data_IF_413275831345
#
_entry.id   IF_413275831345
#
_cell.length_a   1.000
_cell.length_b   1.000
_cell.length_c   1.000
_cell.angle_alpha   90.00
_cell.angle_beta   90.00
_cell.angle_gamma   90.00
#
_symmetry.space_group_name_H-M   'P 1'
#
loop_
_entity.id
_entity.type
_entity.pdbx_description
1 polymer ?
#
# COMPACT_ATOMS: atom_id res chain seq x y z
N UNK A 1 -7.44 -25.62 21.11
CA UNK A 1 -7.72 -24.86 21.06
C UNK A 1 -6.66 -23.59 20.24
N UNK A 2 -6.34 -22.96 19.22
CA UNK A 2 -5.17 -22.30 18.76
C UNK A 2 -5.73 -20.92 19.75
N UNK A 3 -5.14 -20.33 20.48
CA UNK A 3 -5.72 -18.90 21.13
C UNK A 3 -5.12 -17.99 20.04
N UNK A 4 -6.13 -17.81 19.42
CA UNK A 4 -5.69 -17.15 17.72
C UNK A 4 -4.91 -15.38 18.21
N UNK A 5 -3.77 -15.73 17.81
CA UNK A 5 -2.73 -14.79 17.99
C UNK A 5 -3.15 -13.27 18.48
N UNK A 6 -4.52 -13.18 17.57
CA UNK A 6 -5.13 -11.68 17.02
C UNK A 6 -6.67 -11.68 17.10
N UNK A 7 -6.68 -11.58 18.38
CA UNK A 7 -8.22 -11.57 18.98
C UNK A 7 -9.37 -10.93 18.20
N UNK A 8 -8.95 -9.65 17.56
CA UNK A 8 -10.11 -8.54 17.46
C UNK A 8 -9.80 -8.59 15.32
N UNK A 9 -9.16 -8.95 14.82
CA UNK A 9 -9.32 -8.76 13.70
C UNK A 9 -10.61 -9.92 13.23
N UNK A 10 -11.36 -9.29 12.25
CA UNK A 10 -11.73 -10.27 11.51
C UNK A 10 -11.16 -10.29 10.36
N UNK A 11 -10.21 -11.25 10.17
CA UNK A 11 -9.43 -11.51 8.92
C UNK A 11 -10.58 -12.36 7.89
N UNK A 12 -10.04 -11.40 6.99
CA UNK A 12 -11.12 -12.20 5.89
C UNK A 12 -12.68 -11.86 5.39
N UNK A 13 -13.13 -10.45 4.94
CA UNK A 13 -14.54 -10.73 4.89
C UNK A 13 -14.69 -11.28 4.09
N UNK A 14 -15.54 -12.46 4.01
CA UNK A 14 -16.51 -13.12 3.17
C UNK A 14 -16.65 -11.94 1.81
N UNK A 15 -15.38 -11.65 0.57
CA UNK A 15 -16.24 -11.07 -0.25
C UNK A 15 -16.31 -11.59 -1.34
N UNK A 16 -16.59 -11.14 -2.62
CA UNK A 16 -16.24 -12.16 -3.99
C UNK A 16 -15.16 -11.44 -4.64
N UNK A 17 -14.24 -11.97 -5.08
CA UNK A 17 -12.84 -11.16 -6.25
C UNK A 17 -13.74 -10.62 -6.97
N UNK A 18 -13.54 -9.17 -7.29
CA UNK A 18 -14.23 -8.26 -8.57
C UNK A 18 -13.26 -8.77 -9.89
N UNK A 19 -13.62 -7.77 -10.83
CA UNK A 19 -12.65 -7.54 -11.59
C UNK A 19 -11.25 -7.51 -12.17
N UNK A 20 -10.12 -7.38 -12.85
CA UNK A 20 -8.83 -6.89 -12.85
C UNK A 20 -9.30 -5.75 -12.62
N UNK A 21 -8.38 -4.44 -11.59
CA UNK A 21 -7.97 -3.09 -11.68
C UNK A 21 -6.56 -3.29 -12.04
N UNK A 22 -5.41 -3.88 -11.81
CA UNK A 22 -4.63 -3.41 -12.16
C UNK A 22 -3.79 -4.85 -12.77
N UNK A 23 -3.22 -4.29 -14.38
CA UNK A 23 -2.38 -5.49 -14.15
C UNK A 23 -1.11 -5.00 -15.05
N UNK A 24 0.08 -5.81 -14.34
CA UNK A 24 1.31 -5.67 -14.64
C UNK A 24 1.69 -6.60 -15.20
N UNK A 25 2.50 -6.24 -16.28
CA UNK A 25 3.31 -7.19 -17.10
C UNK A 25 4.55 -7.12 -17.90
N UNK A 26 5.45 -7.86 -17.47
CA UNK A 26 6.92 -8.20 -18.01
C UNK A 26 7.77 -7.25 -17.74
N UNK A 27 7.94 -6.69 -16.20
CA UNK A 27 7.83 -5.37 -15.39
C UNK A 27 9.44 -5.75 -14.91
N UNK A 28 10.59 -4.54 -15.81
CA UNK A 28 11.82 -5.06 -15.67
C UNK A 28 12.23 -3.25 -14.91
N UNK A 29 13.26 -3.41 -14.67
CA UNK A 29 14.04 -2.15 -13.78
C UNK A 29 15.17 -2.60 -13.16
N UNK A 30 16.15 -1.70 -14.08
CA UNK A 30 17.96 -1.71 -13.46
C UNK A 30 17.99 -0.15 -13.21
N UNK A 31 18.38 -0.13 -11.99
CA UNK A 31 19.52 0.73 -10.99
C UNK A 31 20.75 0.72 -10.87
N UNK A 32 21.27 1.02 -11.43
CA UNK A 32 23.20 1.31 -11.26
C UNK A 32 23.71 0.01 -12.08
N UNK A 33 22.92 -0.39 -13.12
CA UNK A 33 23.44 -1.46 -13.39
C UNK A 33 23.22 -2.90 -12.65
N UNK A 34 22.38 -2.78 -11.70
CA UNK A 34 21.84 -4.11 -10.87
C UNK A 34 20.28 -3.84 -11.58
N UNK A 35 19.69 -5.00 -11.87
CA UNK A 35 18.33 -5.63 -12.36
C UNK A 35 17.54 -6.01 -10.94
N UNK A 36 16.88 -4.84 -10.60
CA UNK A 36 15.99 -4.57 -9.37
C UNK A 36 14.74 -5.26 -9.15
N UNK A 37 14.20 -5.11 -10.23
CA UNK A 37 13.12 -5.92 -11.11
C UNK A 37 13.41 -6.84 -12.50
N UNK A 38 13.07 -7.90 -12.69
CA UNK A 38 13.35 -8.72 -13.61
C UNK A 38 11.92 -9.63 -13.82
N UNK A 39 11.38 -9.26 -15.03
CA UNK A 39 10.08 -9.97 -15.85
C UNK A 39 8.73 -10.11 -14.71
N UNK A 40 8.73 -9.16 -13.76
CA UNK A 40 7.64 -9.39 -13.33
C UNK A 40 6.25 -8.86 -13.58
N UNK A 41 4.99 -10.17 -13.26
CA UNK A 41 4.11 -9.92 -14.55
C UNK A 41 3.02 -10.35 -12.96
N UNK A 42 2.18 -9.77 -12.68
CA UNK A 42 0.67 -9.99 -11.56
C UNK A 42 -0.68 -9.10 -11.86
N UNK A 43 -1.29 -9.49 -11.72
CA UNK A 43 -2.74 -8.67 -11.75
C UNK A 43 -3.40 -8.89 -10.25
N UNK A 44 -3.47 -7.25 -9.74
CA UNK A 44 -4.77 -6.83 -8.69
C UNK A 44 -5.92 -7.01 -8.95
N UNK A 45 -6.74 -7.34 -8.27
CA UNK A 45 -8.24 -7.58 -8.65
C UNK A 45 -9.29 -6.62 -7.53
N UNK A 46 -10.10 -5.90 -7.77
CA UNK A 46 -11.31 -5.15 -6.68
C UNK A 46 -11.67 -6.27 -5.41
N UNK A 47 -11.52 -5.86 -5.02
CA UNK A 47 -12.22 -6.97 -3.30
C UNK A 47 -10.88 -7.68 -3.06
N UNK A 48 -10.19 -7.64 -3.06
CA UNK A 48 -8.57 -8.20 -3.15
C UNK A 48 -7.74 -7.66 -2.24
N UNK A 49 -7.11 -8.26 -1.37
CA UNK A 49 -5.72 -7.89 -0.86
C UNK A 49 -4.77 -9.14 -0.95
N UNK A 50 -3.72 -8.54 -1.99
CA UNK A 50 -2.35 -9.03 -2.86
C UNK A 50 -1.88 -9.06 -1.91
N UNK A 51 -1.19 -9.63 -1.07
CA UNK A 51 -0.01 -9.55 -0.04
C UNK A 51 1.42 -9.78 -1.01
N UNK A 52 2.16 -9.52 -0.49
CA UNK A 52 3.41 -9.49 -1.33
C UNK A 52 4.71 -9.79 -0.01
N UNK A 53 4.99 -11.01 -0.14
CA UNK A 53 6.04 -11.40 0.63
C UNK A 53 7.72 -11.04 0.21
N UNK A 54 8.43 -11.28 0.82
CA UNK A 54 10.22 -11.39 0.28
C UNK A 54 10.94 -10.67 1.44
N UNK A 55 12.07 -11.37 1.26
CA UNK A 55 13.15 -10.93 2.24
C UNK A 55 13.30 -9.26 1.80
N UNK A 56 13.54 -8.23 2.51
CA UNK A 56 14.08 -7.19 2.91
C UNK A 56 15.01 -6.57 1.76
N UNK A 57 14.49 -5.71 0.26
CA UNK A 57 15.62 -5.46 -0.36
C UNK A 57 15.19 -6.57 -1.83
N UNK A 58 13.98 -7.15 -1.61
CA UNK A 58 13.66 -8.25 -3.38
C UNK A 58 13.27 -6.93 -4.41
N UNK A 59 13.29 -6.22 -3.71
CA UNK A 59 12.10 -5.18 -5.24
C UNK A 59 10.92 -4.49 -5.09
N UNK A 60 10.53 -5.07 -3.36
CA UNK A 60 9.09 -4.59 -3.25
C UNK A 60 8.48 -3.32 -3.18
N UNK A 61 9.79 -2.57 -2.66
CA UNK A 61 9.97 -1.09 -3.37
C UNK A 61 9.98 -0.37 -4.37
N UNK A 62 10.47 -1.09 -4.63
CA UNK A 62 10.72 -0.71 -6.74
C UNK A 62 9.79 -0.65 -7.30
N UNK A 63 9.23 -1.85 -7.50
CA UNK A 63 7.85 -2.34 -7.37
C UNK A 63 6.89 -0.83 -7.10
N UNK A 64 6.64 -1.02 -5.96
CA UNK A 64 4.99 -0.31 -5.58
C UNK A 64 5.52 1.05 -5.99
N UNK A 65 6.60 1.88 -6.14
CA UNK A 65 7.62 3.20 -6.78
C UNK A 65 7.07 3.44 -8.21
N UNK A 66 7.50 2.00 -9.07
CA UNK A 66 7.13 1.80 -10.32
C UNK A 66 5.64 1.68 -10.97
N UNK A 67 4.86 1.56 -9.98
CA UNK A 67 3.01 1.55 -9.94
C UNK A 67 2.85 3.32 -9.57
N UNK A 68 3.54 3.37 -8.86
CA UNK A 68 3.15 4.53 -8.89
C UNK A 68 3.70 5.64 -9.55
N UNK A 69 4.44 5.79 -9.98
CA UNK A 69 4.86 6.35 -11.61
C UNK A 69 6.51 7.14 -10.65
N UNK A 70 6.58 6.77 -9.74
CA UNK A 70 7.74 7.15 -8.95
C UNK A 70 9.46 6.86 -9.17
N UNK A 71 9.48 5.68 -10.43
CA UNK A 71 10.43 5.30 -10.96
C UNK A 71 10.06 5.08 -12.35
N UNK A 72 11.26 5.53 -13.18
CA UNK A 72 10.99 4.94 -14.63
C UNK A 72 11.38 3.45 -14.70
N UNK A 73 10.53 3.14 -15.67
CA UNK A 73 10.75 1.53 -16.15
C UNK A 73 11.62 1.17 -17.58
N UNK A 74 12.32 0.48 -17.60
CA UNK A 74 13.23 -0.27 -18.86
C UNK A 74 12.70 -0.83 -19.27
N UNK A 75 11.39 -1.94 -19.00
CA UNK A 75 10.18 -3.00 -19.85
C UNK A 75 8.99 -3.13 -19.04
N UNK A 76 7.85 -3.29 -19.63
CA UNK A 76 7.03 -3.83 -19.26
C UNK A 76 5.71 -2.39 -19.41
N UNK A 77 4.75 -3.15 -19.05
CA UNK A 77 3.38 -2.17 -19.07
C UNK A 77 3.04 -2.36 -17.66
N UNK A 78 2.10 -1.15 -17.25
CA UNK A 78 0.94 -1.19 -15.96
C UNK A 78 -0.37 -0.88 -16.89
N UNK A 79 -1.10 -1.39 -16.86
CA UNK A 79 -2.14 -1.41 -17.61
C UNK A 79 -2.98 -1.26 -15.85
N UNK A 80 -4.19 -0.05 -15.59
CA UNK A 80 -4.97 0.53 -15.03
C UNK A 80 -6.60 0.30 -15.88
N UNK A 81 -7.26 -0.78 -15.25
CA UNK A 81 -8.55 -1.09 -15.77
C UNK A 81 -9.15 -0.09 -14.68
N UNK A 82 -10.48 1.32 -15.21
CA UNK A 82 -10.70 2.04 -13.95
C UNK A 82 -12.18 1.49 -14.11
N UNK A 83 -12.53 1.14 -12.42
CA UNK A 83 -13.76 0.09 -12.26
C UNK A 83 -14.84 1.31 -12.50
N UNK A 84 -14.71 2.57 -12.64
CA UNK A 84 -15.68 3.92 -12.69
C UNK A 84 -16.00 4.35 -13.86
N UNK A 85 -15.02 3.82 -14.75
CA UNK A 85 -15.03 4.79 -16.20
C UNK A 85 -15.27 3.44 -17.27
N UNK A 86 -14.52 2.09 -16.51
CA UNK A 86 -14.30 1.15 -17.59
C UNK A 86 -13.09 1.16 -18.57
N UNK A 87 -12.55 2.49 -18.67
CA UNK A 87 -11.33 2.83 -19.42
C UNK A 87 -10.40 2.10 -18.81
N UNK A 88 -9.40 1.92 -20.05
CA UNK A 88 -7.98 1.07 -19.91
C UNK A 88 -6.55 2.30 -20.18
N UNK A 89 -5.80 2.21 -19.41
CA UNK A 89 -4.90 3.20 -19.26
C UNK A 89 -3.38 2.66 -18.85
N UNK A 90 -2.37 2.88 -19.33
CA UNK A 90 -1.27 2.44 -19.21
C UNK A 90 -0.31 3.84 -18.40
N UNK A 91 -0.10 2.63 -17.26
CA UNK A 91 0.24 3.74 -15.77
C UNK A 91 1.51 4.57 -16.36
N UNK A 92 2.94 3.13 -17.14
CA UNK A 92 4.08 3.70 -17.91
C UNK A 92 4.23 5.80 -17.95
N UNK A 93 3.42 5.68 -18.83
CA UNK A 93 3.94 6.99 -19.26
C UNK A 93 2.98 7.99 -18.39
N UNK A 94 2.69 7.69 -17.82
CA UNK A 94 1.90 8.79 -16.58
C UNK A 94 3.04 9.03 -15.39
N UNK A 95 2.54 10.65 -15.11
CA UNK A 95 3.57 11.43 -13.70
C UNK A 95 2.97 10.67 -12.75
N UNK A 96 3.61 10.67 -11.61
CA UNK A 96 2.73 10.61 -10.22
C UNK A 96 1.03 11.22 -10.15
N UNK A 97 1.37 12.35 -10.52
CA UNK A 97 -0.10 13.01 -9.68
C UNK A 97 -0.83 12.73 -11.01
N UNK A 98 -0.69 12.18 -12.53
CA UNK A 98 -1.69 11.51 -13.05
C UNK A 98 -2.21 10.31 -12.71
N UNK A 99 -1.49 9.38 -12.12
CA UNK A 99 -1.77 8.02 -11.74
C UNK A 99 -2.39 8.38 -10.42
N UNK A 100 -2.28 9.03 -9.23
CA UNK A 100 -2.72 9.72 -8.12
C UNK A 100 -4.15 10.24 -8.81
N UNK A 101 -4.90 10.90 -9.69
CA UNK A 101 -5.58 11.46 -10.03
C UNK A 101 -6.60 10.33 -10.89
N UNK A 102 -6.19 9.45 -10.72
CA UNK A 102 -6.83 8.04 -11.10
C UNK A 102 -7.42 7.00 -10.45
N UNK A 103 -6.66 7.93 -9.00
CA UNK A 103 -7.42 6.61 -7.94
C UNK A 103 -6.34 5.51 -7.57
N UNK A 104 -4.86 5.79 -8.10
CA UNK A 104 -4.22 5.14 -7.59
C UNK A 104 -2.88 5.73 -6.28
N UNK A 105 -3.13 4.66 -5.49
CA UNK A 105 -2.67 5.39 -3.91
C UNK A 105 -1.84 4.52 -3.77
N UNK A 106 -0.63 5.09 -3.20
CA UNK A 106 0.73 4.53 -2.54
C UNK A 106 0.97 5.16 -1.12
N UNK A 107 0.21 4.38 -0.09
CA UNK A 107 1.05 4.92 1.58
C UNK A 107 2.31 3.81 1.54
N UNK A 108 3.27 4.32 1.75
CA UNK A 108 4.66 4.01 2.03
C UNK A 108 5.30 4.75 3.20
N UNK A 109 5.56 3.55 4.30
CA UNK A 109 5.83 4.19 5.55
C UNK A 109 7.30 4.15 5.66
N UNK A 110 8.08 5.28 5.35
CA UNK A 110 9.66 5.46 5.52
C UNK A 110 10.20 5.36 6.29
N UNK A 111 11.02 5.05 7.16
CA UNK A 111 11.35 5.03 8.36
C UNK A 111 11.81 6.63 8.98
N UNK A 112 12.03 7.63 7.60
CA UNK A 112 11.76 8.80 7.93
C UNK A 112 9.85 9.30 7.35
N UNK A 113 9.05 8.97 8.49
CA UNK A 113 7.61 9.14 8.39
C UNK A 113 7.70 10.82 8.29
N UNK A 114 8.06 11.87 9.00
CA UNK A 114 7.70 12.97 8.39
C UNK A 114 8.57 13.69 7.28
N UNK A 115 9.71 13.14 6.75
CA UNK A 115 10.50 13.73 5.27
C UNK A 115 9.67 13.67 3.98
N UNK A 116 8.91 12.27 4.54
CA UNK A 116 8.74 11.66 2.67
C UNK A 116 6.81 11.29 2.67
N UNK A 117 6.24 11.84 3.97
CA UNK A 117 5.16 11.12 3.86
C UNK A 117 4.26 12.53 4.21
N UNK A 118 4.77 13.18 5.31
CA UNK A 118 4.13 14.44 5.86
C UNK A 118 4.81 15.39 6.35
N UNK A 119 4.49 16.51 5.98
CA UNK A 119 5.00 17.81 6.24
C UNK A 119 5.39 18.21 8.15
N UNK A 120 6.21 17.76 8.81
CA UNK A 120 6.09 17.72 9.76
C UNK A 120 5.83 19.26 10.54
N UNK A 121 6.15 20.64 10.31
CA UNK A 121 5.48 21.80 10.55
C UNK A 121 4.19 21.67 10.18
N UNK A 122 3.62 21.47 9.57
CA UNK A 122 2.15 21.53 9.30
C UNK A 122 1.42 21.17 10.43
N UNK A 123 0.07 21.28 10.40
CA UNK A 123 -1.11 20.65 11.11
C UNK A 123 -1.49 19.69 10.63
N UNK A 124 -2.71 18.72 10.99
CA UNK A 124 -3.21 17.88 10.29
C UNK A 124 -4.16 18.31 9.44
N UNK A 125 -4.55 19.19 9.71
CA UNK A 125 -5.67 19.93 8.01
C UNK A 125 -4.98 20.53 7.60
N UNK A 126 -3.74 21.16 7.34
CA UNK A 126 -2.90 21.69 6.52
C UNK A 126 -1.97 20.25 5.80
N UNK A 127 -1.81 19.15 6.19
CA UNK A 127 -1.33 17.74 5.70
C UNK A 127 -2.36 17.06 4.84
N UNK A 128 -3.89 17.56 5.64
CA UNK A 128 -4.66 17.04 4.67
C UNK A 128 -4.70 17.72 3.27
N UNK A 129 -4.99 19.18 2.98
CA UNK A 129 -4.89 20.07 2.17
C UNK A 129 -4.27 19.52 1.19
N UNK A 130 -2.64 18.96 1.02
CA UNK A 130 -1.90 18.84 0.07
C UNK A 130 -2.05 17.83 -0.84
N UNK A 131 -3.43 17.39 -0.15
CA UNK A 131 -4.02 16.07 -1.36
C UNK A 131 -4.83 16.60 -2.22
N UNK A 132 -5.30 17.68 -1.62
CA UNK A 132 -6.80 18.43 -2.27
C UNK A 132 -6.45 19.55 -2.88
N UNK A 133 -5.88 20.58 -2.85
CA UNK A 133 -5.45 21.86 -2.78
C UNK A 133 -5.87 22.31 -4.31
N UNK A 134 -5.05 21.46 -4.92
CA UNK A 134 -5.60 21.71 -7.14
C UNK A 134 -7.06 21.54 -7.27
N UNK A 135 -7.89 20.26 -6.38
CA UNK A 135 -9.49 20.35 -6.78
C UNK A 135 -10.73 21.64 -6.83
N UNK A 136 -9.97 22.87 -6.30
CA UNK A 136 -10.91 23.81 -6.03
C UNK A 136 -10.84 25.05 -7.47
N UNK A 137 -12.34 25.36 -7.58
CA UNK A 137 -12.18 26.00 -9.01
C UNK A 137 -11.91 27.81 -8.19
N UNK A 138 -11.83 27.69 -6.88
CA UNK A 138 -11.88 29.42 -6.60
C UNK A 138 -10.45 29.42 -5.76
N UNK A 139 -10.14 31.07 -6.06
CA UNK A 139 -8.81 31.54 -5.53
C UNK A 139 -8.64 31.63 -4.13
N UNK A 140 -9.47 31.35 -3.21
CA UNK A 140 -9.34 30.79 -1.88
C UNK A 140 -9.63 29.42 -1.62
N UNK A 141 -8.60 29.00 -0.86
CA UNK A 141 -8.54 27.96 -0.01
C UNK A 141 -9.42 26.74 0.38
N UNK A 142 -10.21 26.08 0.18
CA UNK A 142 -11.53 25.86 0.78
C UNK A 142 -10.73 24.92 2.15
N UNK A 143 -10.89 24.95 3.29
CA UNK A 143 -10.81 24.76 4.55
C UNK A 143 -11.16 23.91 5.34
N UNK A 144 -12.82 23.75 4.79
CA UNK A 144 -13.56 23.12 5.32
C UNK A 144 -13.61 21.35 5.03
N UNK A 145 -13.84 20.90 4.34
CA UNK A 145 -13.41 19.60 3.45
C UNK A 145 -12.05 18.93 4.09
N UNK A 146 -10.72 19.39 4.26
CA UNK A 146 -9.55 18.84 4.70
C UNK A 146 -9.73 18.84 6.74
N UNK A 147 -10.42 19.64 6.75
CA UNK A 147 -10.85 20.25 9.09
C UNK A 147 -11.99 18.80 9.02
N UNK A 148 -13.01 18.73 8.24
CA UNK A 148 -13.95 17.68 8.62
C UNK A 148 -12.90 16.23 8.32
N UNK A 149 -12.17 16.28 7.73
CA UNK A 149 -11.36 14.70 6.72
C UNK A 149 -10.52 14.36 8.36
N UNK A 150 -9.98 15.95 8.90
CA UNK A 150 -8.72 15.78 9.92
C UNK A 150 -9.26 15.04 11.13
N UNK A 151 -10.39 15.70 11.19
CA UNK A 151 -11.46 15.42 12.42
C UNK A 151 -12.10 13.75 12.26
N UNK A 152 -12.24 13.60 11.26
CA UNK A 152 -12.87 12.02 11.30
C UNK A 152 -11.84 11.06 11.11
N UNK A 153 -10.13 11.55 10.89
CA UNK A 153 -9.20 10.42 10.63
C UNK A 153 -8.57 10.49 12.45
N UNK A 154 -8.93 11.64 13.04
CA UNK A 154 -8.46 11.78 14.57
C UNK A 154 -9.46 10.82 15.38
N UNK A 155 -10.75 10.79 15.30
CA UNK A 155 -11.67 9.60 15.54
C UNK A 155 -11.70 8.44 15.57
N UNK A 156 -11.87 8.15 14.17
CA UNK A 156 -11.57 6.94 13.43
C UNK A 156 -10.45 5.69 13.66
N UNK A 157 -9.00 6.48 13.78
CA UNK A 157 -7.98 5.84 13.83
C UNK A 157 -7.49 6.26 15.47
N UNK A 158 -8.44 6.52 16.77
CA UNK A 158 -8.13 6.82 17.80
C UNK A 158 -6.87 7.88 17.90
N UNK A 159 -6.53 9.20 16.97
CA UNK A 159 -5.58 9.45 17.08
C UNK A 159 -5.44 10.53 17.99
N UNK A 160 -4.15 10.28 18.67
CA UNK A 160 -3.95 10.96 20.17
C UNK A 160 -3.06 12.07 19.89
N UNK A 161 -3.80 13.30 19.93
CA UNK A 161 -3.55 14.51 19.18
C UNK A 161 -4.69 15.82 20.56
N UNK A 162 -4.05 16.93 20.96
CA UNK A 162 -4.41 18.28 21.39
C UNK A 162 -6.17 18.28 20.28
N UNK A 163 -5.90 18.55 19.34
CA UNK A 163 -6.58 18.83 18.11
C UNK A 163 -5.79 18.84 16.57
N UNK A 164 -6.78 18.53 15.76
CA UNK A 164 -6.54 18.97 14.61
C UNK A 164 -5.93 19.98 14.02
N UNK A 165 -5.47 20.93 14.54
CA UNK A 165 -4.62 22.11 14.56
C UNK A 165 -2.71 21.46 14.87
N UNK A 166 -2.69 20.70 15.75
CA UNK A 166 -1.83 20.34 16.38
C UNK A 166 -0.65 20.02 14.51
N UNK A 167 0.78 20.35 14.94
CA UNK A 167 1.91 20.14 13.71
C UNK A 167 2.15 18.57 14.08
N UNK A 168 2.40 18.03 13.40
CA UNK A 168 2.12 16.42 12.98
C UNK A 168 3.38 15.99 13.68
N UNK A 169 4.44 16.61 13.39
CA UNK A 169 5.80 16.47 14.47
C UNK A 169 5.86 15.96 15.85
N UNK A 170 4.65 17.13 16.43
CA UNK A 170 4.58 16.91 18.16
C UNK A 170 3.71 15.76 18.58
N UNK A 171 3.43 14.30 16.99
CA UNK A 171 2.80 13.41 17.72
C UNK A 171 3.69 12.41 17.68
N UNK A 172 3.32 11.48 18.77
CA UNK A 172 3.78 10.08 18.56
C UNK A 172 4.39 9.40 16.68
N UNK A 173 5.13 8.66 16.80
CA UNK A 173 5.46 7.97 15.74
C UNK A 173 4.14 7.28 14.87
N UNK A 174 3.65 6.31 16.39
CA UNK A 174 2.17 5.71 15.77
C UNK A 174 1.02 7.02 15.39
N UNK A 175 1.13 8.02 15.94
CA UNK A 175 0.00 8.81 15.45
C UNK A 175 0.53 9.08 14.44
N UNK A 176 1.56 9.95 14.01
CA UNK A 176 1.94 10.30 12.76
C UNK A 176 1.68 9.23 11.69
N UNK A 177 1.95 7.85 11.70
CA UNK A 177 1.84 6.93 10.88
C UNK A 177 0.12 6.46 10.59
N UNK A 178 -0.37 7.03 11.50
CA UNK A 178 -2.30 6.78 11.58
C UNK A 178 -2.56 7.77 10.60
N UNK A 179 -1.97 9.24 11.14
CA UNK A 179 -2.49 10.55 10.32
C UNK A 179 -2.36 10.05 8.42
N UNK A 180 -0.76 9.68 8.27
CA UNK A 180 -0.50 9.25 7.09
C UNK A 180 -1.28 7.83 6.33
N UNK A 181 -1.41 7.25 6.95
CA UNK A 181 -2.65 6.58 6.12
C UNK A 181 -3.90 6.60 6.03
N UNK A 182 -4.57 6.92 7.48
CA UNK A 182 -6.08 7.62 7.18
C UNK A 182 -6.07 8.37 6.28
N UNK A 183 -5.13 9.36 5.29
CA UNK A 183 -4.80 10.34 4.06
C UNK A 183 -5.05 9.65 3.09
N UNK A 184 -4.50 8.00 3.04
CA UNK A 184 -4.30 7.99 1.50
C UNK A 184 -5.46 6.99 1.45
N UNK A 185 -6.06 6.09 3.07
CA UNK A 185 -7.25 5.90 2.39
C UNK A 185 -8.92 6.83 2.16
N UNK A 186 -8.48 7.58 3.06
CA UNK A 186 -9.88 8.67 2.73
C UNK A 186 -9.86 9.55 1.60
N UNK A 187 -8.99 9.21 0.24
CA UNK A 187 -9.17 9.56 -0.92
C UNK A 187 -9.58 9.15 -1.77
N UNK A 188 -10.30 7.73 -1.48
CA UNK A 188 -11.60 6.90 -2.31
C UNK A 188 -10.85 6.52 -3.22
N UNK A 189 -9.34 5.17 -2.97
CA UNK A 189 -8.68 4.70 -3.71
C UNK A 189 -9.54 3.70 -4.54
N UNK A 190 -8.97 3.75 -5.80
CA UNK A 190 -9.74 2.26 -6.47
C UNK A 190 -8.45 1.11 -6.59
N UNK A 191 -7.07 1.61 -6.41
CA UNK A 191 -5.51 0.80 -6.09
C UNK A 191 -5.06 1.75 -4.85
N UNK A 192 -5.04 1.00 -3.48
CA UNK A 192 -4.29 1.02 -2.63
C UNK A 192 -3.12 0.22 -1.62
N UNK A 193 -2.07 0.99 -2.61
CA UNK A 193 -0.71 0.35 -2.03
C UNK A 193 -0.19 0.29 -0.90
N UNK A 194 -0.12 -0.21 0.10
CA UNK A 194 0.56 -0.12 1.92
C UNK A 194 1.74 -0.99 1.63
N UNK A 195 2.68 -0.13 1.84
CA UNK A 195 4.02 -0.93 2.33
C UNK A 195 4.08 -0.63 3.69
N UNK A 196 4.34 -1.68 4.04
CA UNK A 196 4.88 -1.84 5.92
C UNK A 196 3.97 -1.02 6.71
N UNK A 197 2.72 -0.87 6.82
CA UNK A 197 1.91 0.04 7.47
C UNK A 197 1.74 0.59 8.57
N UNK A 198 2.32 -0.99 9.35
CA UNK A 198 2.07 -1.32 10.48
C UNK A 198 3.84 -1.03 11.33
N UNK A 199 4.84 -0.40 10.70
CA UNK A 199 6.03 -0.97 10.93
C UNK A 199 6.09 -0.05 12.15
N UNK A 200 6.79 -0.62 13.25
CA UNK A 200 7.11 0.13 14.66
C UNK A 200 5.82 0.67 15.22
N UNK A 201 4.91 0.33 14.79
CA UNK A 201 3.34 0.54 16.00
C UNK A 201 3.20 -0.22 16.71
N UNK A 202 2.32 -0.26 17.78
CA UNK A 202 2.02 -0.92 18.69
C UNK A 202 0.76 -2.33 18.44
N UNK A 203 0.67 -3.23 18.95
CA UNK A 203 -0.22 -4.26 18.25
C UNK A 203 -1.47 -3.36 18.22
N UNK A 204 -2.48 -3.01 19.08
CA UNK A 204 -4.08 -2.02 18.87
C UNK A 204 -4.07 -0.97 17.45
N UNK A 205 -3.02 -0.33 17.62
CA UNK A 205 -2.35 0.75 16.48
C UNK A 205 -2.92 -0.18 14.93
N UNK A 206 -2.00 -1.54 14.89
CA UNK A 206 -1.51 -2.24 13.86
C UNK A 206 -3.26 -2.81 13.60
N UNK A 207 -3.70 -3.54 14.22
CA UNK A 207 -5.25 -3.57 14.20
C UNK A 207 -5.71 -3.05 13.61
N UNK A 208 -6.13 -1.98 13.94
CA UNK A 208 -6.61 -1.06 13.34
C UNK A 208 -6.36 -0.34 11.83
N UNK A 209 -5.20 -0.47 11.73
CA UNK A 209 -4.87 -0.57 10.23
C UNK A 209 -5.08 -1.54 9.20
N UNK A 210 -4.98 -2.74 10.19
CA UNK A 210 -5.18 -4.07 8.86
C UNK A 210 -7.06 -4.21 8.84
N UNK A 211 -7.51 -3.33 9.62
CA UNK A 211 -9.24 -3.38 10.02
C UNK A 211 -9.57 -2.31 8.72
N UNK A 212 -8.78 -0.83 8.93
CA UNK A 212 -9.06 -0.36 7.51
C UNK A 212 -8.33 -0.74 6.33
N UNK A 213 -7.40 -1.45 6.11
CA UNK A 213 -7.35 -2.17 4.50
C UNK A 213 -8.52 -3.53 4.31
N UNK A 214 -9.33 -3.79 5.05
CA UNK A 214 -10.16 -4.82 5.33
C UNK A 214 -11.88 -4.10 4.36
N UNK A 215 -12.08 -2.80 4.98
CA UNK A 215 -12.65 -1.99 5.07
C UNK A 215 -12.35 -0.98 3.42
N UNK A 216 -11.24 -1.36 3.13
CA UNK A 216 -11.24 -0.84 1.52
C UNK A 216 -11.26 -2.13 1.34
N UNK A 217 -11.18 -3.42 1.03
CA UNK A 217 -11.08 -4.85 -0.09
C UNK A 217 -12.63 -4.64 0.30
N UNK A 218 -13.43 -4.67 1.52
CA UNK A 218 -15.00 -4.86 1.21
C UNK A 218 -15.76 -3.71 0.61
N UNK A 219 -15.24 -2.43 0.16
CA UNK A 219 -15.48 -1.19 -0.87
C UNK A 219 -14.97 -1.58 -1.81
N UNK A 220 -14.69 -2.92 -2.51
CA UNK A 220 -14.22 -2.98 -4.23
C UNK A 220 -12.69 -2.59 -4.33
N UNK A 221 -12.24 -2.23 -3.38
CA UNK A 221 -10.55 -1.33 -3.24
C UNK A 221 -9.90 -2.64 -3.90
N UNK A 222 -9.37 -2.30 -4.96
CA UNK A 222 -8.02 -3.57 -4.80
C UNK A 222 -6.87 -3.40 -3.98
N UNK A 223 -6.40 -4.14 -2.89
CA UNK A 223 -5.10 -3.93 -2.03
C UNK A 223 -4.21 -4.47 -2.18
N UNK A 224 -2.97 -3.83 -2.20
CA UNK A 224 -1.74 -4.47 -2.57
C UNK A 224 -0.85 -4.00 -1.22
N UNK A 225 -0.94 -5.40 -0.08
CA UNK A 225 -0.13 -4.59 1.34
C UNK A 225 1.32 -5.64 0.92
N UNK A 226 2.60 -5.19 1.25
CA UNK A 226 3.83 -5.25 1.62
C UNK A 226 3.72 -5.30 3.04
N UNK A 227 4.07 -6.90 3.73
CA UNK A 227 4.60 -6.58 5.23
C UNK A 227 5.36 -7.90 5.57
N UNK A 228 5.82 -7.56 7.14
CA UNK A 228 7.42 -8.55 7.39
C UNK A 228 6.92 -10.03 7.84
N UNK A 229 5.51 -9.98 8.35
CA UNK A 229 4.87 -10.91 9.44
C UNK A 229 4.04 -11.97 8.42
N UNK A 230 4.56 -13.09 8.11
CA UNK A 230 3.70 -14.16 7.66
C UNK A 230 2.75 -14.68 8.04
N UNK A 231 2.79 -14.71 9.36
CA UNK A 231 1.24 -14.77 9.99
C UNK A 231 0.36 -13.69 9.77
N UNK A 232 0.61 -12.78 9.64
CA UNK A 232 -0.26 -11.51 9.41
C UNK A 232 -0.74 -11.53 7.81
N UNK A 233 0.13 -11.65 6.51
CA UNK A 233 0.04 -12.16 5.40
C UNK A 233 -1.17 -13.50 4.98
N UNK A 234 -0.75 -14.41 6.05
CA UNK A 234 -1.53 -15.80 6.05
C UNK A 234 -2.83 -15.76 6.36
N UNK A 235 -3.45 -14.31 7.26
CA UNK A 235 -4.41 -14.20 8.01
C UNK A 235 -4.94 -13.22 7.40
N UNK A 236 -4.68 -12.00 6.38
CA UNK A 236 -5.09 -11.02 6.48
C UNK A 236 -5.38 -10.85 4.35
N UNK A 237 -4.30 -11.26 3.84
CA UNK A 237 -4.26 -11.63 2.44
C UNK A 237 -5.14 -12.77 1.57
N UNK A 238 -5.57 -12.44 0.20
CA UNK A 238 -6.48 -13.24 -0.27
C UNK A 238 -5.26 -14.21 -1.02
N UNK A 239 -4.24 -13.30 -1.14
CA UNK A 239 -3.30 -14.48 -2.58
C UNK A 239 -2.22 -13.44 -1.84
N UNK A 240 -1.27 -14.18 -1.98
CA UNK A 240 0.13 -14.13 -1.68
C UNK A 240 1.25 -14.30 -2.72
N UNK A 241 1.70 -12.83 -3.07
CA UNK A 241 2.43 -12.87 -4.45
C UNK A 241 4.59 -12.93 -3.39
N UNK A 242 5.19 -13.87 -3.85
CA UNK A 242 6.22 -13.65 -3.14
C UNK A 242 7.55 -13.80 -4.47
N UNK A 243 7.99 -12.61 -3.59
CA UNK A 243 9.39 -11.83 -4.71
C UNK A 243 10.24 -11.76 -4.22
N UNK A 244 11.57 -12.01 -4.71
CA UNK A 244 13.17 -12.96 -4.35
C UNK A 244 14.29 -12.35 -5.65
N UNK A 245 14.71 -11.66 -5.31
CA UNK A 245 16.07 -10.94 -5.95
C UNK A 245 15.02 -10.33 -7.40
N UNK A 246 14.15 -9.63 -7.12
CA UNK A 246 13.47 -8.68 -7.82
C UNK A 246 12.62 -9.83 -9.23
N UNK A 247 12.77 -11.07 -8.71
CA UNK A 247 11.93 -12.11 -9.64
C UNK A 247 10.27 -12.43 -8.82
N UNK A 248 9.12 -13.19 -9.53
CA UNK A 248 8.22 -13.36 -8.67
C UNK A 248 8.57 -14.81 -9.03
N UNK A 249 8.91 -15.25 -7.34
CA UNK A 249 9.11 -16.95 -7.79
C UNK A 249 7.44 -17.89 -7.32
N UNK A 250 6.34 -16.77 -6.70
CA UNK A 250 5.64 -17.66 -7.01
C UNK A 250 4.13 -16.58 -6.58
N UNK A 251 2.96 -17.08 -6.72
CA UNK A 251 1.57 -16.38 -5.98
C UNK A 251 0.92 -17.76 -5.84
N UNK A 252 0.46 -17.53 -4.31
CA UNK A 252 -0.44 -18.79 -3.41
C UNK A 252 -1.52 -18.42 -3.36
N UNK A 253 -2.57 -19.13 -2.83
CA UNK A 253 -3.73 -18.84 -2.08
C UNK A 253 -3.26 -18.91 -0.58
N UNK A 254 -3.67 -17.49 0.04
CA UNK A 254 -3.27 -17.55 1.61
C UNK A 254 -3.80 -18.30 2.61
N UNK A 255 -5.49 -18.85 1.70
CA UNK A 255 -5.79 -19.61 2.67
C UNK A 255 -5.44 -20.77 3.11
N UNK A 256 -5.11 -21.42 1.93
CA UNK A 256 -4.43 -22.99 1.70
C UNK A 256 -2.61 -22.62 1.87
N UNK A 257 -2.39 -21.67 1.75
CA UNK A 257 -0.52 -21.46 1.65
C UNK A 257 0.00 -21.42 3.25
N UNK A 258 0.88 -22.56 3.68
CA UNK A 258 1.66 -22.82 5.04
C UNK A 258 3.18 -21.40 4.88
N UNK A 259 3.55 -20.91 6.03
CA UNK A 259 4.46 -20.35 6.22
C UNK A 259 6.26 -20.75 5.57
N UNK A 260 6.03 -22.19 5.86
CA UNK A 260 7.46 -23.32 4.70
C UNK A 260 7.12 -22.87 3.19
N UNK A 261 6.12 -23.22 3.10
CA UNK A 261 5.69 -22.48 1.63
C UNK A 261 6.38 -21.59 1.33
N UNK A 262 6.15 -20.07 1.74
CA UNK A 262 5.96 -19.15 1.75
C UNK A 262 7.86 -18.62 1.84
N UNK A 263 8.24 -19.52 2.89
CA UNK A 263 9.79 -19.39 3.38
C UNK A 263 10.61 -19.96 1.96
N UNK A 264 10.13 -21.35 1.28
CA UNK A 264 11.10 -21.85 0.34
C UNK A 264 10.67 -21.15 -0.65
N UNK A 265 9.60 -20.11 -0.93
CA UNK A 265 9.36 -19.11 -2.81
C UNK A 265 10.69 -18.21 -2.22
N UNK A 266 10.93 -17.84 -0.69
CA UNK A 266 11.58 -16.45 -0.43
C UNK A 266 12.77 -16.85 -0.61
N UNK A 267 13.14 -17.98 -0.91
CA UNK A 267 14.70 -18.47 -1.26
C UNK A 267 14.84 -18.74 -2.41
N UNK A 268 14.24 -19.44 -3.10
CA UNK A 268 14.43 -20.12 -4.03
C UNK A 268 15.26 -19.55 -5.67
N UNK A 269 15.67 -17.94 -5.66
CA UNK A 269 16.15 -17.08 -6.60
C UNK A 269 17.76 -16.94 -5.65
N UNK A 270 17.77 -17.38 -4.77
CA UNK A 270 18.75 -16.43 -4.18
C UNK A 270 20.33 -17.72 -3.85
N UNK A 271 19.59 -18.93 -4.69
CA UNK A 271 20.82 -20.06 -4.66
C UNK A 271 21.76 -20.08 -5.86
N UNK A 272 21.47 -19.08 -7.12
CA UNK A 272 21.85 -18.90 -8.19
C UNK A 272 23.13 -18.15 -8.73
N UNK A 273 24.12 -18.00 -7.63
CA UNK A 273 25.27 -17.11 -7.71
C UNK A 273 26.47 -18.51 -7.12
N UNK A 274 26.73 -19.81 -6.93
CA UNK A 274 27.42 -20.38 -6.10
C UNK A 274 27.96 -21.43 -6.99
N UNK A 275 28.54 -22.01 -7.83
CA UNK A 275 29.39 -22.85 -8.38
C UNK A 275 29.30 -22.86 -10.05
N UNK A 276 30.39 -21.98 -10.40
CA UNK A 276 31.04 -22.71 -11.78
C UNK A 276 32.74 -21.97 -11.63
#
# INVERSE_FOLDING_TARGET
PSSRKYPYIDFRPEREIGNEVLTVEHLSKTIDGVKVLDDVSFTARSGEILGIAGIAGSGQRELLESIAGLQHLNQGEILYHNPKTGKTDNLRDKTPLQIRDLGVRLSFVPEDRLGMGLVGNMDIVDNMMLRSYRRGKSAFLERKKPKDLAKKIIEELNVVTPDEKTPVRRLSGGNVQKVLVGREIASSPTVLMAAYPVRGLDINSSYMIYNLLNRQKESGVAVIFVGEDLDVLLELCDSIMVISSGRISGIVDARTATKEEIGLLMTKNSGGEGNE
#
